data_IF_021417061025
#
_entry.id   IF_021417061025
#
_cell.length_a   1.000
_cell.length_b   1.000
_cell.length_c   1.000
_cell.angle_alpha   90.00
_cell.angle_beta   90.00
_cell.angle_gamma   90.00
#
_symmetry.space_group_name_H-M   'P 1'
#
loop_
_entity.id
_entity.type
_entity.pdbx_description
1 polymer ?
#
# COMPACT_ATOMS: atom_id res chain seq x y z
N UNK A 1 -37.42 -6.88 -13.54
CA UNK A 1 -36.16 -7.64 -13.84
C UNK A 1 -35.59 -6.64 -13.31
N UNK A 2 -35.52 -7.25 -11.50
CA UNK A 2 -34.05 -5.85 -11.01
C UNK A 2 -32.85 -6.65 -10.67
N UNK A 3 -31.49 -5.55 -11.28
CA UNK A 3 -30.34 -6.22 -11.08
C UNK A 3 -29.80 -6.35 -9.88
N UNK A 4 -29.02 -7.56 -9.52
CA UNK A 4 -28.88 -8.40 -8.48
C UNK A 4 -27.36 -8.40 -8.16
N UNK A 5 -26.74 -6.95 -8.02
CA UNK A 5 -25.22 -7.06 -7.80
C UNK A 5 -24.91 -5.97 -6.62
N UNK A 6 -25.89 -5.08 -5.96
CA UNK A 6 -25.19 -4.60 -4.41
C UNK A 6 -25.70 -6.04 -3.28
N UNK A 7 -24.36 -6.69 -3.42
CA UNK A 7 -23.98 -8.11 -2.77
C UNK A 7 -23.18 -6.81 -1.54
N UNK A 8 -23.37 -6.63 -0.09
CA UNK A 8 -23.23 -6.70 0.88
C UNK A 8 -21.98 -6.71 1.23
N UNK A 9 -20.64 -6.44 0.73
CA UNK A 9 -19.49 -6.65 0.61
C UNK A 9 -18.86 -5.42 1.85
N UNK A 10 -18.27 -6.03 2.64
CA UNK A 10 -18.66 -5.85 4.22
C UNK A 10 -17.76 -3.60 3.77
N UNK A 11 -18.40 -2.58 4.61
CA UNK A 11 -17.98 -1.44 5.31
C UNK A 11 -16.40 -1.43 5.35
N UNK A 12 -15.41 -1.92 3.99
CA UNK A 12 -14.09 -1.70 4.45
C UNK A 12 -13.29 -0.91 2.91
N UNK A 13 -14.45 -0.40 2.22
CA UNK A 13 -13.71 0.69 1.14
C UNK A 13 -14.60 2.11 1.20
N UNK A 14 -14.38 2.91 1.71
CA UNK A 14 -15.71 4.02 1.34
C UNK A 14 -14.85 4.35 0.35
N UNK A 15 -15.39 4.34 -0.86
CA UNK A 15 -15.75 5.11 -2.19
C UNK A 15 -17.07 5.33 -2.51
N UNK A 16 -16.44 6.87 -2.98
CA UNK A 16 -17.18 8.22 -3.09
C UNK A 16 -17.55 8.48 -4.58
N UNK A 17 -18.52 8.37 -5.23
CA UNK A 17 -18.63 8.96 -6.55
C UNK A 17 -19.26 10.42 -6.62
N UNK A 18 -18.08 11.56 -7.20
CA UNK A 18 -18.54 12.93 -7.04
C UNK A 18 -18.61 13.71 -8.77
N UNK A 19 -19.19 14.15 -8.91
CA UNK A 19 -19.02 15.15 -10.10
C UNK A 19 -17.94 15.74 -10.60
N UNK A 20 -17.36 16.61 -11.57
CA UNK A 20 -16.60 17.36 -12.06
C UNK A 20 -16.50 18.84 -11.10
N UNK A 21 -18.26 18.93 -10.95
CA UNK A 21 -18.56 20.05 -10.84
C UNK A 21 -18.61 20.50 -8.67
N UNK A 22 -18.74 19.30 -8.46
CA UNK A 22 -18.53 18.90 -7.27
C UNK A 22 -17.37 19.36 -6.53
N UNK A 23 -15.96 18.31 -7.54
CA UNK A 23 -14.83 18.90 -7.10
C UNK A 23 -14.74 19.85 -7.17
N UNK A 24 -14.66 20.56 -8.10
CA UNK A 24 -14.30 21.93 -8.53
C UNK A 24 -15.06 23.03 -7.49
N UNK A 25 -15.91 22.49 -6.60
CA UNK A 25 -16.88 22.82 -5.56
C UNK A 25 -16.18 22.95 -4.27
N UNK A 26 -15.72 21.53 -4.25
CA UNK A 26 -15.45 21.08 -2.65
C UNK A 26 -14.11 20.77 -2.90
N UNK A 27 -12.80 21.43 -3.48
CA UNK A 27 -11.61 20.49 -3.81
C UNK A 27 -11.39 20.59 -2.52
N UNK A 28 -11.43 21.20 -1.31
CA UNK A 28 -10.63 21.19 0.35
C UNK A 28 -11.17 20.11 0.99
N UNK A 29 -12.32 19.87 0.93
CA UNK A 29 -13.08 18.68 1.42
C UNK A 29 -12.68 17.51 1.05
N UNK A 30 -12.54 17.22 -0.53
CA UNK A 30 -12.21 16.29 -0.87
C UNK A 30 -11.04 16.07 -1.11
N UNK A 31 -9.86 17.08 -1.19
CA UNK A 31 -8.54 16.47 -0.82
C UNK A 31 -8.25 15.65 0.78
N UNK A 32 -8.76 16.72 2.07
CA UNK A 32 -9.10 15.72 3.11
C UNK A 32 -9.89 14.58 3.78
N UNK A 33 -10.58 14.24 2.57
CA UNK A 33 -11.05 12.80 2.93
C UNK A 33 -9.97 12.27 2.17
N UNK A 34 -9.56 12.57 0.78
CA UNK A 34 -9.04 11.31 0.09
C UNK A 34 -7.69 10.95 1.60
N UNK A 35 -7.22 12.18 2.14
CA UNK A 35 -6.13 11.87 2.68
C UNK A 35 -6.35 11.29 4.13
N UNK A 36 -7.57 10.86 4.16
CA UNK A 36 -8.56 10.20 5.41
C UNK A 36 -8.66 8.76 4.91
N UNK A 37 -8.00 8.73 3.58
CA UNK A 37 -7.98 7.45 2.91
C UNK A 37 -9.00 6.60 2.41
N UNK A 38 -10.38 7.95 1.77
CA UNK A 38 -11.13 7.72 1.11
C UNK A 38 -11.16 7.64 -0.61
N UNK A 39 -11.31 6.69 -0.79
CA UNK A 39 -11.43 6.55 -2.38
C UNK A 39 -12.34 7.31 -2.86
N UNK A 40 -11.99 8.33 -4.13
CA UNK A 40 -12.84 9.43 -4.61
C UNK A 40 -12.69 9.02 -6.10
N UNK A 41 -14.15 8.74 -7.05
CA UNK A 41 -14.09 8.72 -8.08
C UNK A 41 -15.33 9.91 -8.86
N UNK A 42 -14.42 10.30 -9.55
CA UNK A 42 -14.65 11.32 -10.43
C UNK A 42 -15.64 11.32 -11.54
N UNK A 43 -16.49 11.36 -11.71
CA UNK A 43 -17.60 11.36 -12.91
C UNK A 43 -17.65 12.28 -13.83
N UNK A 44 -17.96 12.15 -15.04
CA UNK A 44 -18.57 13.05 -15.67
C UNK A 44 -19.52 12.28 -17.48
N UNK A 45 -20.38 12.51 -17.64
CA UNK A 45 -21.36 12.35 -18.73
C UNK A 45 -21.41 11.34 -18.41
N UNK A 46 -21.96 10.45 -16.98
CA UNK A 46 -21.88 8.72 -16.57
C UNK A 46 -20.70 8.34 -16.67
N UNK A 47 -19.88 8.35 -17.02
CA UNK A 47 -18.35 7.33 -16.64
C UNK A 47 -17.60 8.22 -16.15
N UNK A 48 -16.74 6.93 -15.17
CA UNK A 48 -15.47 6.98 -13.95
C UNK A 48 -14.61 7.61 -15.14
N UNK A 49 -14.31 9.13 -15.00
CA UNK A 49 -12.92 9.72 -15.72
C UNK A 49 -11.71 9.43 -14.60
N UNK A 50 -11.69 9.66 -13.19
CA UNK A 50 -10.42 10.15 -12.77
C UNK A 50 -10.77 9.67 -11.54
N UNK A 51 -9.61 8.51 -10.34
CA UNK A 51 -9.58 8.35 -9.26
C UNK A 51 -8.69 8.94 -8.59
N UNK A 52 -9.28 9.50 -7.35
CA UNK A 52 -8.73 10.51 -6.39
C UNK A 52 -8.24 9.52 -5.11
N UNK A 53 -6.77 9.61 -4.96
CA UNK A 53 -6.12 8.45 -3.69
C UNK A 53 -5.33 9.14 -3.01
N UNK A 54 -4.91 8.67 -1.30
CA UNK A 54 -3.58 9.63 -0.74
C UNK A 54 -2.21 8.57 -1.57
N UNK A 55 -1.51 9.70 -1.84
CA UNK A 55 -0.51 9.92 -2.35
C UNK A 55 0.45 8.03 -1.61
N UNK A 56 0.15 8.17 -0.67
CA UNK A 56 1.04 6.63 -0.15
C UNK A 56 -0.09 5.36 -0.96
N UNK A 57 -1.25 5.10 -0.78
CA UNK A 57 -2.15 4.63 -1.09
C UNK A 57 -1.88 4.24 -2.66
N UNK A 58 -1.23 5.08 -3.84
CA UNK A 58 -0.88 5.31 -4.53
C UNK A 58 0.58 4.58 -5.17
N UNK A 59 1.24 4.65 -4.13
CA UNK A 59 2.63 4.19 -4.17
C UNK A 59 2.57 2.79 -3.38
N UNK A 60 1.68 2.71 -2.44
CA UNK A 60 1.43 1.36 -2.66
C UNK A 60 1.38 0.07 -3.68
N UNK A 61 -0.15 0.60 -4.22
CA UNK A 61 -0.94 -0.04 -5.80
C UNK A 61 0.49 -0.10 -6.44
N UNK A 62 1.11 0.81 -6.66
CA UNK A 62 1.97 0.94 -8.04
C UNK A 62 3.29 -0.23 -7.95
N UNK A 63 3.91 -0.10 -6.44
CA UNK A 63 4.29 -1.04 -5.96
C UNK A 63 4.48 -2.73 -5.83
N UNK A 64 3.26 -2.94 -5.39
CA UNK A 64 2.73 -4.11 -5.61
C UNK A 64 2.23 -4.49 -6.77
N UNK A 65 1.68 -3.26 -7.85
CA UNK A 65 1.45 -3.82 -9.01
C UNK A 65 2.91 -4.15 -9.80
N UNK A 66 3.91 -3.48 -9.62
CA UNK A 66 5.39 -3.68 -10.29
C UNK A 66 5.84 -5.19 -10.01
N UNK A 67 5.69 -5.36 -8.62
CA UNK A 67 6.13 -6.29 -7.89
C UNK A 67 5.88 -7.75 -9.07
N UNK A 68 4.20 -7.67 -9.04
CA UNK A 68 3.57 -8.67 -9.37
C UNK A 68 4.17 -8.81 -10.74
N UNK A 69 4.19 -8.01 -11.87
CA UNK A 69 4.86 -8.11 -13.16
C UNK A 69 6.27 -8.21 -13.16
N UNK A 70 6.98 -8.81 -12.41
CA UNK A 70 8.06 -9.40 -12.58
C UNK A 70 8.34 -10.25 -12.98
N UNK A 71 9.10 -11.05 -13.73
CA UNK A 71 9.01 -12.27 -14.08
C UNK A 71 9.18 -13.34 -12.74
N UNK A 72 8.57 -14.29 -12.66
CA UNK A 72 8.52 -15.36 -11.63
C UNK A 72 9.56 -16.29 -11.94
N UNK A 73 10.84 -15.77 -11.20
CA UNK A 73 11.87 -17.18 -10.82
C UNK A 73 11.13 -17.97 -10.41
N UNK A 74 11.44 -19.05 -10.19
CA UNK A 74 10.69 -20.21 -9.42
C UNK A 74 11.37 -19.88 -7.70
N UNK A 75 10.78 -19.39 -7.18
CA UNK A 75 11.65 -19.50 -6.05
C UNK A 75 11.71 -20.60 -5.06
N UNK A 76 12.91 -20.68 -4.65
CA UNK A 76 13.14 -22.85 -3.82
C UNK A 76 13.63 -21.69 -2.50
N UNK A 77 12.19 -21.92 -2.03
CA UNK A 77 11.82 -21.30 -0.62
C UNK A 77 12.77 -21.98 0.38
N UNK A 78 13.65 -22.71 -0.07
CA UNK A 78 14.42 -23.64 0.96
C UNK A 78 16.12 -23.07 1.55
N UNK A 79 15.51 -22.50 2.74
CA UNK A 79 16.75 -22.30 4.17
C UNK A 79 17.72 -21.34 3.65
N UNK A 80 16.83 -20.16 2.90
CA UNK A 80 17.72 -18.58 2.78
C UNK A 80 17.27 -17.48 4.28
N UNK A 81 17.85 -17.25 5.13
CA UNK A 81 17.71 -16.73 5.95
C UNK A 81 17.01 -14.94 5.47
N UNK A 82 16.31 -14.39 5.85
CA UNK A 82 16.42 -13.18 5.95
C UNK A 82 17.42 -11.54 5.20
N UNK A 83 17.84 -11.49 4.15
CA UNK A 83 18.51 -10.85 3.82
C UNK A 83 18.75 -8.67 4.48
N UNK A 84 17.24 -8.83 5.07
CA UNK A 84 17.07 -7.64 5.09
C UNK A 84 17.38 -6.18 4.72
N UNK A 85 17.04 -5.07 5.06
CA UNK A 85 16.57 -3.89 4.02
C UNK A 85 17.61 -2.89 5.07
N UNK A 86 18.69 -1.74 4.56
CA UNK A 86 19.04 -0.95 5.01
C UNK A 86 18.08 0.64 4.69
N UNK A 87 18.54 1.49 5.53
CA UNK A 87 17.92 2.59 5.39
C UNK A 87 18.61 3.49 4.29
N UNK A 88 19.77 3.18 4.41
CA UNK A 88 21.13 3.72 3.48
C UNK A 88 20.49 3.70 1.67
N UNK A 89 20.07 2.22 1.30
CA UNK A 89 19.39 1.43 0.05
C UNK A 89 18.48 2.48 -0.09
N UNK A 90 17.40 2.70 0.86
CA UNK A 90 16.21 3.19 0.21
C UNK A 90 16.23 4.81 0.38
N UNK A 91 17.17 5.28 0.77
CA UNK A 91 17.73 7.13 0.69
C UNK A 91 17.99 7.47 -0.43
N UNK A 92 19.35 6.18 -1.20
CA UNK A 92 19.75 5.92 -2.69
C UNK A 92 18.58 5.83 -3.68
N UNK A 93 17.75 5.33 -3.37
CA UNK A 93 17.14 4.46 -4.27
C UNK A 93 16.07 6.08 -4.41
N UNK A 94 15.38 6.51 -3.03
CA UNK A 94 14.70 8.20 -3.25
C UNK A 94 15.71 9.09 -4.08
N UNK A 95 16.90 9.36 -4.11
CA UNK A 95 17.66 10.36 -4.34
C UNK A 95 17.75 10.36 -5.94
N UNK A 96 18.10 9.32 -6.57
CA UNK A 96 18.56 8.93 -7.81
C UNK A 96 17.12 8.23 -8.44
N UNK A 97 16.20 7.84 -8.05
CA UNK A 97 15.51 7.30 -8.95
C UNK A 97 13.93 7.86 -8.91
N UNK A 98 13.76 8.32 -7.34
CA UNK A 98 12.82 8.94 -6.94
C UNK A 98 11.76 8.27 -6.03
N UNK A 99 10.72 8.95 -5.42
CA UNK A 99 9.99 8.44 -4.07
C UNK A 99 9.23 6.86 -4.49
N UNK A 100 8.72 7.11 -5.82
CA UNK A 100 8.31 5.44 -6.53
C UNK A 100 9.05 4.14 -6.28
N UNK A 101 10.64 4.63 -6.48
CA UNK A 101 11.49 3.91 -6.70
C UNK A 101 11.84 2.72 -5.41
N UNK A 102 11.89 3.91 -4.00
CA UNK A 102 11.86 3.65 -2.55
C UNK A 102 11.47 2.54 -2.15
N UNK A 103 9.87 2.85 -3.01
CA UNK A 103 8.39 2.66 -2.51
C UNK A 103 8.96 0.88 -3.04
N UNK A 104 8.76 0.82 -3.94
CA UNK A 104 9.18 -0.23 -4.54
C UNK A 104 10.25 -1.62 -3.99
N UNK A 105 11.31 -0.65 -3.54
CA UNK A 105 12.29 -1.60 -2.64
C UNK A 105 11.81 -2.16 -1.47
N UNK A 106 11.29 -1.24 -1.28
CA UNK A 106 10.30 -1.66 0.77
C UNK A 106 9.34 -2.79 0.18
N UNK A 107 8.37 -2.52 -0.44
CA UNK A 107 7.46 -3.12 -0.68
C UNK A 107 7.69 -4.52 -1.66
N UNK A 108 9.13 -4.32 -2.39
CA UNK A 108 9.53 -6.00 -2.62
C UNK A 108 9.90 -6.73 -2.07
N UNK A 109 11.20 -5.81 -1.13
CA UNK A 109 11.89 -6.52 0.12
C UNK A 109 10.66 -7.54 0.94
N UNK A 110 9.84 -6.52 1.46
CA UNK A 110 8.44 -6.88 2.61
C UNK A 110 8.08 -7.96 1.95
N UNK A 111 7.77 -8.29 0.66
CA UNK A 111 6.69 -9.38 -0.71
C UNK A 111 8.11 -10.57 -0.18
N UNK A 112 9.08 -10.52 -0.85
CA UNK A 112 10.05 -11.59 -0.70
C UNK A 112 9.98 -11.82 0.27
N UNK A 113 9.84 -11.56 1.88
CA UNK A 113 10.00 -11.93 2.90
C UNK A 113 11.54 -11.10 3.71
N UNK A 114 12.09 -10.32 3.08
CA UNK A 114 13.86 -9.98 3.28
C UNK A 114 13.25 -9.20 4.82
N UNK A 115 11.91 -8.16 4.51
CA UNK A 115 11.98 -7.50 5.80
C UNK A 115 10.41 -7.78 6.34
N UNK A 116 9.96 -7.68 7.45
CA UNK A 116 8.81 -7.25 8.51
C UNK A 116 7.52 -6.13 7.95
N UNK A 117 6.95 -6.49 8.25
CA UNK A 117 6.11 -5.06 8.22
C UNK A 117 6.23 -3.84 8.56
N UNK A 118 6.42 -3.93 9.92
CA UNK A 118 7.37 -3.12 10.60
C UNK A 118 8.03 -2.50 10.07
N UNK A 119 9.58 -2.90 9.89
CA UNK A 119 10.35 -2.61 9.46
C UNK A 119 10.43 -1.89 7.99
N UNK A 120 9.31 -2.04 7.32
CA UNK A 120 9.07 -1.46 6.12
C UNK A 120 8.13 -0.87 6.40
N UNK A 121 7.27 -0.41 7.30
CA UNK A 121 6.69 0.78 7.53
C UNK A 121 7.43 1.86 8.45
N UNK A 122 8.55 1.64 9.21
CA UNK A 122 10.12 2.27 9.54
C UNK A 122 10.43 3.03 8.73
N UNK A 123 10.69 2.15 7.43
CA UNK A 123 11.60 2.67 5.80
C UNK A 123 10.72 3.74 5.08
N UNK A 124 9.50 3.37 5.37
CA UNK A 124 8.46 4.28 4.25
C UNK A 124 7.96 5.50 5.87
N UNK A 125 8.88 5.66 6.57
CA UNK A 125 7.92 7.03 7.71
C UNK A 125 6.85 6.46 7.92
N UNK A 126 6.26 5.53 7.88
CA UNK A 126 4.44 5.30 8.21
C UNK A 126 4.88 4.18 9.96
N UNK A 127 3.47 4.13 10.82
CA UNK A 127 3.38 3.45 11.94
C UNK A 127 3.24 2.25 10.98
N UNK A 128 3.48 0.98 11.43
CA UNK A 128 3.24 -0.44 11.33
C UNK A 128 1.78 -0.76 11.35
N UNK A 129 1.10 -0.08 12.12
CA UNK A 129 -0.42 -0.25 12.07
C UNK A 129 -1.20 0.33 10.91
N UNK A 130 -0.73 1.69 10.67
CA UNK A 130 -0.90 2.42 9.64
C UNK A 130 -0.95 2.16 8.01
N UNK A 131 0.44 1.24 8.13
CA UNK A 131 0.42 0.64 6.84
C UNK A 131 -0.13 -0.68 7.01
N UNK A 132 -0.39 -1.27 8.01
CA UNK A 132 -1.45 -2.30 8.04
C UNK A 132 -2.89 -2.18 7.83
N UNK A 133 -3.17 -1.13 8.05
CA UNK A 133 -4.67 -0.46 7.47
C UNK A 133 -4.83 -0.02 6.12
N UNK A 134 -3.98 0.28 5.57
CA UNK A 134 -3.85 0.68 4.25
C UNK A 134 -3.87 -0.47 3.67
N UNK A 135 -3.25 -1.72 3.59
CA UNK A 135 -2.86 -3.15 2.94
C UNK A 135 -4.61 -3.11 3.11
N UNK A 136 -5.08 -3.80 3.89
CA UNK A 136 -5.90 -4.15 4.77
C UNK A 136 -7.36 -3.12 3.28
N UNK A 137 -7.37 -1.98 3.52
CA UNK A 137 -8.33 -1.05 3.11
C UNK A 137 -7.89 -1.43 1.25
N UNK A 138 -6.45 -1.27 1.06
CA UNK A 138 -6.60 -1.66 -0.77
C UNK A 138 -6.93 -2.91 -1.08
N UNK A 139 -7.17 -3.72 -0.29
CA UNK A 139 -7.40 -5.44 -0.95
C UNK A 139 -5.78 -5.92 -1.11
N UNK A 140 -4.80 -5.41 -0.28
CA UNK A 140 -2.98 -5.76 -1.10
C UNK A 140 -3.00 -7.15 -0.24
N UNK A 141 -2.34 -8.05 -1.10
CA UNK A 141 -1.63 -9.43 -0.07
C UNK A 141 -0.73 -8.61 1.33
N UNK A 142 -1.38 -9.45 2.26
CA UNK A 142 -0.36 -9.30 3.64
C UNK A 142 0.09 -11.18 3.58
N UNK A 143 1.43 -10.66 4.05
CA UNK A 143 2.15 -12.29 4.77
C UNK A 143 1.65 -12.19 6.23
N UNK A 144 0.57 -13.47 6.02
CA UNK A 144 -0.16 -14.08 7.23
C UNK A 144 1.12 -14.60 7.99
N UNK A 145 1.29 -14.13 8.93
CA UNK A 145 2.48 -14.39 10.29
C UNK A 145 3.71 -14.19 9.57
N UNK A 146 4.92 -14.11 10.67
CA UNK A 146 6.22 -14.30 10.95
C UNK A 146 7.21 -15.42 10.19
N UNK A 147 7.75 -15.32 8.86
CA UNK A 147 7.89 -16.26 8.73
C UNK A 147 9.59 -17.30 9.70
N UNK A 148 9.61 -16.56 10.67
CA UNK A 148 10.61 -17.42 11.56
C UNK A 148 10.64 -16.54 12.88
N UNK A 149 11.27 -16.91 14.26
CA UNK A 149 11.27 -16.34 14.86
C UNK A 149 12.28 -15.09 14.97
N UNK A 150 13.60 -14.33 13.91
CA UNK A 150 14.26 -13.40 13.90
C UNK A 150 13.09 -12.58 13.62
N UNK A 151 12.28 -12.48 12.95
CA UNK A 151 11.15 -11.88 12.53
C UNK A 151 10.17 -11.05 13.38
N UNK A 152 9.82 -12.26 14.34
CA UNK A 152 8.90 -11.72 15.16
C UNK A 152 9.42 -11.41 16.89
N UNK A 153 10.89 -11.52 16.40
CA UNK A 153 11.74 -10.48 17.66
C UNK A 153 11.82 -8.77 17.25
N UNK A 154 12.23 -8.75 15.84
CA UNK A 154 12.17 -7.54 15.11
C UNK A 154 11.03 -6.74 15.28
N UNK A 155 10.12 -7.10 15.51
CA UNK A 155 8.64 -6.34 15.44
C UNK A 155 8.10 -6.21 16.83
N UNK A 156 8.72 -7.08 17.99
CA UNK A 156 8.89 -6.69 19.60
C UNK A 156 9.80 -5.22 19.73
N UNK A 157 11.06 -5.82 19.04
CA UNK A 157 11.77 -4.70 19.09
C UNK A 157 11.25 -2.95 18.39
N UNK A 158 10.66 -3.19 17.53
CA UNK A 158 10.14 -2.05 16.81
C UNK A 158 8.87 -1.62 17.87
N UNK A 159 8.15 -2.10 18.50
CA UNK A 159 7.28 -1.84 19.54
C UNK A 159 7.92 -0.40 20.81
N UNK A 160 9.13 -1.29 21.05
CA UNK A 160 9.68 -0.43 22.18
C UNK A 160 10.36 1.03 21.87
N UNK A 161 10.54 0.95 20.57
CA UNK A 161 11.35 2.04 20.09
C UNK A 161 10.49 3.10 20.13
#
# INVERSE_FOLDING_TARGET
>A
MTNPLTGDFGKMNATAIISRTELARNTRQTVDRVRRGETILVKSFGEEQIALLDIHDYRLLRAVASYKARPQSPVDHREEAPVGLDATSVEEAWNQQGPQAAWDLVIHAYLDGDISLGRAGHLLGLNRFDLQVRFHRLGLPMRTGPGDEAEARADLEALEG
#
